data_IF_548785418212
#
_entry.id   IF_548785418212
#
_cell.length_a   1.000
_cell.length_b   1.000
_cell.length_c   1.000
_cell.angle_alpha   90.00
_cell.angle_beta   90.00
_cell.angle_gamma   90.00
#
_symmetry.space_group_name_H-M   'P 1'
#
loop_
_entity.id
_entity.type
_entity.pdbx_description
1 polymer ?
#
# COMPACT_ATOMS: atom_id res chain seq x y z
N UNK A 1 4.05 12.39 6.00
CA UNK A 1 5.33 12.09 6.52
C UNK A 1 5.81 11.27 4.96
N UNK A 2 6.70 12.25 4.22
CA UNK A 2 7.01 11.79 3.20
C UNK A 2 8.22 10.76 2.73
N UNK A 3 7.39 9.69 2.08
CA UNK A 3 8.82 9.09 1.92
C UNK A 3 9.10 8.15 1.18
N UNK A 4 10.11 7.85 0.26
CA UNK A 4 10.60 7.82 -1.11
C UNK A 4 10.64 6.24 -1.27
N UNK A 5 10.64 6.19 -2.40
CA UNK A 5 10.48 4.74 -2.81
C UNK A 5 11.95 4.37 -3.99
N UNK A 6 13.45 3.83 -3.66
CA UNK A 6 14.20 3.36 -4.94
C UNK A 6 13.83 1.71 -4.18
N UNK A 7 13.69 0.59 -5.19
CA UNK A 7 14.17 -0.22 -5.21
C UNK A 7 14.49 -0.68 -6.91
N UNK A 8 15.77 -1.54 -7.14
CA UNK A 8 16.16 -2.07 -8.57
C UNK A 8 15.45 -3.23 -9.02
N UNK A 9 15.34 -3.29 -10.21
CA UNK A 9 15.51 -4.10 -11.55
C UNK A 9 14.44 -5.38 -11.57
N UNK A 10 13.38 -5.77 -12.35
CA UNK A 10 13.05 -7.04 -13.25
C UNK A 10 11.72 -7.04 -12.56
N UNK A 11 10.69 -6.87 -12.39
CA UNK A 11 9.24 -7.22 -12.40
C UNK A 11 8.39 -6.69 -13.12
N UNK A 12 7.10 -6.98 -13.74
CA UNK A 12 6.32 -6.14 -14.84
C UNK A 12 4.90 -6.27 -14.24
N UNK A 13 5.08 -6.08 -12.80
CA UNK A 13 3.69 -5.76 -11.54
C UNK A 13 3.73 -4.15 -11.08
N UNK A 14 3.01 -3.41 -11.33
CA UNK A 14 2.42 -2.58 -10.54
C UNK A 14 2.48 -3.10 -9.10
N UNK A 15 3.23 -2.23 -8.41
CA UNK A 15 2.89 -2.43 -6.58
C UNK A 15 2.15 -1.50 -6.15
N UNK A 16 1.23 -1.66 -5.48
CA UNK A 16 -0.15 -0.43 -5.41
C UNK A 16 0.29 -0.77 -3.38
N UNK A 17 0.81 0.62 -3.06
CA UNK A 17 1.31 0.91 -1.84
C UNK A 17 -0.91 1.73 -1.02
N UNK A 18 -0.55 0.70 -0.60
CA UNK A 18 -2.30 1.35 0.44
C UNK A 18 -1.90 1.53 1.97
N UNK A 19 -2.17 2.61 2.54
CA UNK A 19 -1.90 2.66 3.92
C UNK A 19 -2.85 2.87 4.71
N UNK A 20 -3.32 1.48 5.33
CA UNK A 20 -3.96 1.39 6.89
C UNK A 20 -3.62 1.61 8.01
N UNK A 21 -3.72 2.62 8.84
CA UNK A 21 -3.66 2.21 10.41
C UNK A 21 -4.09 0.95 10.80
N UNK A 22 -3.50 0.21 11.16
CA UNK A 22 -3.78 -1.63 11.36
C UNK A 22 -3.48 -1.29 12.77
N UNK A 23 -3.93 -1.33 14.04
CA UNK A 23 -3.90 -1.35 15.17
C UNK A 23 -3.58 -2.95 16.01
N UNK A 24 -2.30 -3.29 16.03
CA UNK A 24 -2.13 -4.91 16.67
C UNK A 24 -3.08 -5.72 17.43
N UNK A 25 -3.86 -6.29 16.47
CA UNK A 25 -4.25 -7.24 17.46
C UNK A 25 -4.27 -8.99 16.69
N UNK A 26 -4.26 -10.16 17.85
CA UNK A 26 -4.18 -11.04 17.46
C UNK A 26 -5.49 -11.20 16.32
N UNK A 27 -5.27 -11.60 15.46
CA UNK A 27 -6.60 -12.40 14.60
C UNK A 27 -6.34 -13.67 14.15
N UNK A 28 -7.32 -14.44 14.19
CA UNK A 28 -7.82 -15.72 13.97
C UNK A 28 -9.07 -16.14 12.89
N UNK A 29 -8.77 -16.41 11.68
CA UNK A 29 -9.63 -17.01 10.73
C UNK A 29 -10.27 -18.58 10.98
N UNK A 30 -11.62 -18.28 10.61
CA UNK A 30 -12.02 -19.33 10.79
C UNK A 30 -12.98 -19.99 9.75
N UNK A 31 -12.67 -21.25 9.05
CA UNK A 31 -13.66 -21.55 7.91
C UNK A 31 -14.84 -22.02 8.58
N UNK A 32 -16.29 -21.36 7.53
CA UNK A 32 -17.61 -22.12 7.74
C UNK A 32 -17.84 -23.45 7.29
N UNK A 33 -18.50 -23.91 9.10
CA UNK A 33 -17.96 -25.32 9.28
C UNK A 33 -17.34 -26.20 9.50
N UNK A 34 -16.22 -25.11 10.01
CA UNK A 34 -14.44 -26.00 10.04
C UNK A 34 -14.54 -25.91 11.57
N UNK A 35 -13.33 -25.72 12.24
CA UNK A 35 -13.01 -25.96 13.17
C UNK A 35 -12.04 -24.79 13.52
N UNK A 36 -11.64 -24.07 15.01
CA UNK A 36 -11.06 -23.18 15.05
C UNK A 36 -10.83 -22.97 16.37
N UNK A 37 -9.13 -23.61 16.40
CA UNK A 37 -8.45 -23.76 17.62
C UNK A 37 -7.35 -22.48 18.25
N UNK A 38 -7.53 -21.49 19.41
CA UNK A 38 -7.30 -20.25 19.98
C UNK A 38 -6.39 -21.15 21.05
N UNK A 39 -5.65 -20.12 21.20
CA UNK A 39 -4.19 -20.73 22.48
C UNK A 39 -4.32 -19.30 23.31
N UNK A 40 -4.14 -19.56 24.51
CA UNK A 40 -3.82 -18.54 25.41
C UNK A 40 -2.46 -18.46 26.00
N UNK A 41 -1.56 -17.60 25.38
CA UNK A 41 0.14 -17.07 25.93
C UNK A 41 -0.23 -16.87 27.50
N UNK A 42 -0.03 -17.97 27.72
CA UNK A 42 0.30 -18.48 29.10
C UNK A 42 1.94 -19.06 29.27
N UNK A 43 2.61 -18.54 30.71
CA UNK A 43 3.78 -19.05 30.61
C UNK A 43 3.59 -20.53 31.95
N UNK A 44 2.51 -20.68 32.36
CA UNK A 44 2.32 -21.45 33.17
C UNK A 44 0.71 -22.78 33.05
N UNK A 45 0.98 -23.60 33.58
CA UNK A 45 -0.88 -24.10 33.56
C UNK A 45 -2.09 -23.61 34.68
N UNK A 46 -2.46 -22.69 34.39
CA UNK A 46 -3.19 -21.98 35.19
C UNK A 46 -4.80 -22.41 34.60
N UNK A 47 -5.68 -22.32 35.46
CA UNK A 47 -7.22 -22.81 35.22
C UNK A 47 -7.79 -21.68 34.32
N UNK A 48 -7.21 -21.62 33.17
CA UNK A 48 -7.80 -20.33 32.02
C UNK A 48 -9.14 -20.74 31.66
N UNK A 49 -10.04 -19.56 32.01
CA UNK A 49 -11.18 -18.91 31.64
C UNK A 49 -11.38 -18.34 30.34
N UNK A 50 -11.90 -18.71 29.13
CA UNK A 50 -12.39 -18.31 28.34
C UNK A 50 -13.49 -17.29 28.38
N UNK A 51 -13.85 -16.09 27.87
CA UNK A 51 -15.21 -15.76 27.59
C UNK A 51 -15.49 -15.25 26.08
N UNK A 52 -16.59 -15.09 25.72
CA UNK A 52 -16.63 -14.43 24.47
C UNK A 52 -17.63 -13.15 24.54
N UNK A 53 -16.92 -12.18 23.64
CA UNK A 53 -17.23 -10.87 24.33
C UNK A 53 -17.69 -10.98 25.71
N UNK A 54 -18.53 -10.55 26.56
CA UNK A 54 -18.57 -10.70 28.01
C UNK A 54 -19.12 -12.02 28.69
N UNK A 55 -19.35 -13.18 28.15
CA UNK A 55 -20.38 -14.35 28.37
C UNK A 55 -18.99 -15.24 28.58
N UNK A 56 -19.07 -15.55 29.78
CA UNK A 56 -18.12 -16.55 30.20
C UNK A 56 -18.74 -17.86 29.73
N UNK A 57 -17.65 -18.82 28.84
CA UNK A 57 -17.24 -20.01 27.93
C UNK A 57 -17.57 -21.59 28.64
N UNK A 58 -18.04 -22.33 28.72
CA UNK A 58 -17.72 -23.58 29.61
C UNK A 58 -16.46 -24.28 29.85
N UNK A 59 -15.87 -24.11 28.37
CA UNK A 59 -14.81 -24.73 27.86
C UNK A 59 -13.39 -23.96 29.09
N UNK A 60 -12.53 -24.95 29.56
CA UNK A 60 -11.27 -24.24 30.63
C UNK A 60 -10.19 -24.62 29.95
N UNK A 61 -9.29 -24.06 30.17
CA UNK A 61 -7.65 -24.63 29.84
C UNK A 61 -6.96 -23.58 28.67
N UNK A 62 -5.81 -24.08 28.33
CA UNK A 62 -4.60 -22.90 27.67
C UNK A 62 -5.25 -22.82 26.12
N UNK A 63 -6.34 -24.00 25.93
CA UNK A 63 -6.98 -24.24 24.18
C UNK A 63 -8.18 -24.16 24.15
N UNK A 64 -8.88 -23.23 23.46
CA UNK A 64 -10.54 -23.57 23.20
C UNK A 64 -10.35 -23.77 21.45
N UNK A 65 -11.14 -25.22 21.65
CA UNK A 65 -11.60 -25.20 19.95
C UNK A 65 -13.25 -25.24 19.87
N UNK A 66 -13.41 -23.90 18.79
CA UNK A 66 -14.74 -24.32 18.08
C UNK A 66 -14.90 -25.05 17.13
N UNK A 67 -16.10 -25.70 17.64
CA UNK A 67 -16.29 -26.39 16.20
C UNK A 67 -18.03 -26.24 15.48
N UNK A 68 -18.10 -25.98 14.66
CA UNK A 68 -19.03 -26.55 12.82
C UNK A 68 -19.42 -24.62 13.52
N UNK A 69 -18.17 -23.96 12.80
CA UNK A 69 -17.60 -22.63 13.19
C UNK A 69 -18.70 -21.74 12.06
N UNK A 70 -19.64 -20.82 12.86
CA UNK A 70 -20.22 -19.93 11.87
C UNK A 70 -20.18 -18.66 12.49
N UNK A 71 -21.11 -17.64 11.56
CA UNK A 71 -20.90 -16.20 12.38
C UNK A 71 -21.46 -15.78 13.78
N UNK A 72 -22.18 -16.77 14.37
CA UNK A 72 -22.34 -16.34 15.93
C UNK A 72 -21.24 -16.45 16.18
N UNK A 73 -20.21 -17.81 15.84
CA UNK A 73 -18.94 -17.77 16.64
C UNK A 73 -17.83 -16.99 16.51
N UNK A 74 -18.27 -15.70 15.84
CA UNK A 74 -17.11 -14.83 15.23
C UNK A 74 -17.00 -13.34 16.61
N UNK A 75 -15.83 -12.87 16.81
CA UNK A 75 -16.11 -11.91 17.34
C UNK A 75 -14.63 -11.96 18.84
N UNK A 76 -14.52 -11.24 20.09
CA UNK A 76 -13.67 -11.01 20.54
C UNK A 76 -13.67 -12.25 21.58
N UNK A 77 -12.45 -13.39 21.70
CA UNK A 77 -12.43 -14.31 22.84
C UNK A 77 -11.51 -13.25 23.84
N UNK A 78 -11.74 -13.69 24.71
CA UNK A 78 -10.42 -13.18 26.14
C UNK A 78 -10.50 -14.77 26.81
N UNK A 79 -9.15 -14.66 26.86
CA UNK A 79 -8.68 -15.69 28.06
C UNK A 79 -8.21 -14.76 29.21
N UNK A 80 -8.54 -15.46 30.33
CA UNK A 80 -7.97 -14.89 31.83
C UNK A 80 -7.63 -15.65 32.53
N UNK A 81 -7.41 -15.58 34.31
CA UNK A 81 -7.17 -15.82 35.11
C UNK A 81 -7.35 -15.17 36.48
N UNK A 82 -8.70 -15.24 37.38
CA UNK A 82 -9.02 -14.38 38.42
C UNK A 82 -9.42 -13.36 37.78
N UNK A 83 -9.94 -13.53 37.18
CA UNK A 83 -10.82 -12.26 36.30
C UNK A 83 -9.53 -10.68 35.47
N UNK A 84 -8.11 -10.98 35.71
CA UNK A 84 -7.78 -10.43 34.92
C UNK A 84 -7.14 -11.31 33.21
N UNK A 85 -7.11 -10.56 32.44
CA UNK A 85 -7.13 -10.99 31.10
C UNK A 85 -5.82 -11.02 30.69
N UNK A 86 -5.33 -12.04 29.78
CA UNK A 86 -3.72 -12.62 30.26
C UNK A 86 -3.87 -12.18 28.38
N UNK A 87 -5.13 -13.03 27.50
CA UNK A 87 -4.80 -12.91 26.25
C UNK A 87 -6.11 -12.54 25.35
N UNK A 88 -6.07 -11.69 24.28
CA UNK A 88 -7.28 -11.33 23.40
C UNK A 88 -6.91 -11.73 21.67
N UNK A 89 -7.97 -12.25 21.43
CA UNK A 89 -7.98 -13.09 20.26
C UNK A 89 -9.32 -12.46 19.53
N UNK A 90 -9.20 -12.08 18.33
CA UNK A 90 -10.78 -11.84 17.48
C UNK A 90 -10.88 -12.94 16.71
N UNK A 91 -11.66 -13.82 16.61
CA UNK A 91 -12.31 -14.14 15.07
C UNK A 91 -12.47 -13.87 14.23
N UNK A 92 -12.42 -14.30 12.71
CA UNK A 92 -13.63 -13.96 11.85
C UNK A 92 -14.22 -15.27 11.14
N UNK A 93 -14.58 -15.23 10.42
CA UNK A 93 -15.18 -16.05 9.14
C UNK A 93 -14.81 -15.92 8.16
N UNK A 94 -14.06 -16.92 7.55
CA UNK A 94 -13.65 -16.50 6.19
C UNK A 94 -14.66 -17.05 5.37
N UNK A 95 -15.42 -16.21 4.59
CA UNK A 95 -16.44 -16.84 3.45
C UNK A 95 -15.80 -16.61 2.19
N UNK A 96 -14.77 -16.92 2.19
CA UNK A 96 -13.82 -16.89 0.54
C UNK A 96 -14.14 -18.03 -0.47
N UNK A 97 -14.61 -18.91 0.23
CA UNK A 97 -15.40 -20.31 -0.12
C UNK A 97 -16.31 -20.20 -0.59
N UNK A 98 -17.09 -19.04 -0.47
CA UNK A 98 -18.70 -18.55 -0.38
C UNK A 98 -19.18 -18.00 -1.68
N UNK A 99 -17.91 -17.79 -2.17
CA UNK A 99 -18.43 -15.90 -2.92
C UNK A 99 -17.63 -17.49 -4.48
N UNK A 100 -18.98 -17.96 -5.62
CA UNK A 100 -18.68 -18.82 -6.55
C UNK A 100 -18.58 -16.96 -7.74
N UNK A 101 -17.24 -18.02 -8.28
CA UNK A 101 -16.38 -17.06 -9.30
C UNK A 101 -15.88 -16.09 -9.56
N UNK A 102 -15.36 -15.92 -8.22
CA UNK A 102 -13.80 -14.68 -8.11
C UNK A 102 -12.71 -15.12 -8.12
N UNK A 103 -12.01 -15.16 -9.26
CA UNK A 103 -11.05 -15.66 -9.51
C UNK A 103 -9.93 -15.45 -8.71
N UNK A 104 -9.49 -16.41 -8.18
CA UNK A 104 -8.00 -16.62 -7.15
C UNK A 104 -7.27 -15.37 -6.93
N UNK A 105 -7.80 -14.40 -6.22
CA UNK A 105 -7.06 -13.04 -5.62
C UNK A 105 -6.86 -13.50 -4.35
N UNK A 106 -5.81 -14.23 -4.18
CA UNK A 106 -5.21 -14.78 -2.67
C UNK A 106 -5.27 -13.39 -1.99
N UNK A 107 -5.54 -13.77 -0.80
CA UNK A 107 -5.37 -12.61 0.49
C UNK A 107 -4.14 -12.21 0.43
N UNK A 108 -4.13 -10.69 0.34
CA UNK A 108 -2.91 -10.34 0.65
C UNK A 108 -2.18 -10.57 2.13
N UNK A 109 -1.06 -10.77 2.25
CA UNK A 109 -0.50 -10.92 3.64
C UNK A 109 -0.71 -9.86 4.86
N UNK A 110 -0.76 -10.36 5.95
CA UNK A 110 -0.63 -9.36 7.60
C UNK A 110 0.31 -7.83 7.10
N UNK A 111 -0.65 -6.92 7.32
CA UNK A 111 0.42 -5.42 6.89
C UNK A 111 1.06 -5.64 7.51
N UNK A 112 2.67 -5.54 6.96
CA UNK A 112 3.95 -4.99 7.78
C UNK A 112 3.66 -3.18 8.65
N UNK A 113 3.28 -2.88 8.97
CA UNK A 113 3.66 -1.22 9.64
C UNK A 113 2.42 -1.19 9.23
N UNK A 114 1.19 -1.32 8.77
CA UNK A 114 0.17 -0.67 8.25
C UNK A 114 -0.08 -0.66 6.66
N UNK A 115 1.19 -0.92 6.26
CA UNK A 115 1.26 -1.26 4.52
C UNK A 115 0.71 -2.56 4.00
N UNK A 116 -0.31 -2.83 2.83
CA UNK A 116 -0.33 -3.44 1.98
C UNK A 116 0.33 -3.42 0.52
N UNK A 117 0.44 -4.76 -0.03
CA UNK A 117 1.24 -4.75 -1.29
C UNK A 117 0.30 -5.58 -2.39
N UNK A 118 -0.43 -5.30 -3.41
CA UNK A 118 -1.25 -5.56 -4.16
C UNK A 118 -0.22 -5.68 -5.17
N UNK A 119 -0.71 -7.16 -5.69
CA UNK A 119 -0.24 -7.38 -7.05
C UNK A 119 -1.08 -7.78 -8.00
N UNK A 120 -1.09 -7.23 -9.39
CA UNK A 120 -2.43 -7.43 -10.53
C UNK A 120 -1.47 -7.85 -11.67
N UNK A 121 -2.01 -8.65 -12.52
CA UNK A 121 -1.92 -9.34 -13.80
C UNK A 121 -2.59 -8.32 -15.10
N UNK A 122 -2.65 -7.49 -15.24
CA UNK A 122 -3.36 -6.58 -16.49
C UNK A 122 -2.24 -6.41 -17.30
N UNK A 123 -3.13 -7.05 -18.55
CA UNK A 123 -2.10 -6.22 -20.07
C UNK A 123 -1.89 -4.95 -19.80
N UNK A 124 -0.42 -4.36 -19.67
CA UNK A 124 -0.50 -2.56 -19.37
C UNK A 124 -0.94 -1.98 -20.67
N UNK A 125 -0.90 -2.61 -21.67
CA UNK A 125 -0.96 -1.95 -23.19
C UNK A 125 -2.76 -1.68 -23.50
N UNK A 126 -3.23 -2.62 -22.85
CA UNK A 126 -5.07 -2.41 -22.61
C UNK A 126 -6.00 -1.68 -22.08
N UNK A 127 -6.79 -0.75 -22.74
CA UNK A 127 -7.75 -0.21 -21.83
C UNK A 127 -8.27 -0.70 -20.81
N UNK A 128 -8.47 -0.19 -19.48
CA UNK A 128 -9.34 -0.88 -18.53
C UNK A 128 -10.33 -0.73 -18.77
N UNK A 129 -11.37 -1.57 -19.29
CA UNK A 129 -13.09 -1.79 -19.01
C UNK A 129 -13.66 -1.59 -17.96
N UNK A 130 -13.21 -2.09 -16.88
CA UNK A 130 -14.01 -2.66 -15.26
C UNK A 130 -12.66 -1.46 -14.72
N UNK A 131 -13.32 -0.86 -13.18
CA UNK A 131 -12.88 -0.52 -12.03
C UNK A 131 -11.91 -1.91 -11.19
N UNK A 132 -10.98 -1.50 -10.66
CA UNK A 132 -10.53 -2.66 -9.44
C UNK A 132 -11.17 -2.49 -8.86
N UNK A 133 -11.87 -2.73 -7.75
CA UNK A 133 -12.19 -2.40 -6.38
C UNK A 133 -11.07 -3.27 -5.05
N UNK A 134 -10.35 -2.28 -4.32
CA UNK A 134 -9.91 -2.88 -3.28
C UNK A 134 -11.09 -2.27 -1.96
N UNK A 135 -11.20 -3.87 -1.49
CA UNK A 135 -11.46 -4.00 0.28
C UNK A 135 -10.34 -3.89 0.99
N UNK A 136 -10.84 -3.19 1.83
CA UNK A 136 -10.34 -3.32 3.68
C UNK A 136 -10.78 -3.63 4.20
N UNK A 137 -10.55 -4.68 5.33
CA UNK A 137 -11.25 -5.16 6.62
C UNK A 137 -10.06 -4.71 7.81
N UNK A 138 -10.50 -4.59 8.81
CA UNK A 138 -9.72 -3.75 9.99
C UNK A 138 -10.54 -3.98 11.07
N UNK A 139 -10.18 -4.55 12.21
CA UNK A 139 -9.94 -4.78 13.53
C UNK A 139 -9.30 -4.02 14.81
N UNK A 140 -10.07 -3.42 15.70
CA UNK A 140 -8.83 -2.98 16.76
C UNK A 140 -9.46 -3.36 17.06
N UNK A 141 -8.11 -3.14 18.66
CA UNK A 141 -8.07 -4.15 19.73
C UNK A 141 -9.31 -4.15 20.99
N UNK A 142 -9.86 -3.24 20.57
CA UNK A 142 -10.87 -2.81 21.16
C UNK A 142 -12.30 -3.23 20.76
N UNK A 143 -12.13 -4.53 19.74
CA UNK A 143 -13.12 -4.90 19.15
C UNK A 143 -14.34 -4.02 17.53
N UNK A 144 -13.72 -2.80 17.89
CA UNK A 144 -14.18 -1.94 16.44
C UNK A 144 -13.68 -2.62 15.03
N UNK A 145 -14.75 -3.29 14.17
CA UNK A 145 -14.92 -3.88 12.94
C UNK A 145 -14.64 -2.61 11.82
N UNK A 146 -14.32 -2.31 10.92
CA UNK A 146 -14.40 -1.32 10.07
C UNK A 146 -14.18 -2.55 8.37
N UNK A 147 -15.30 -1.88 7.97
CA UNK A 147 -14.86 -2.21 6.34
C UNK A 147 -15.13 -1.03 5.32
N UNK A 148 -14.69 -0.96 4.50
CA UNK A 148 -14.46 0.47 3.50
C UNK A 148 -13.71 -0.65 2.05
N UNK A 149 -14.61 0.09 1.20
CA UNK A 149 -14.09 -0.40 0.02
C UNK A 149 -13.62 1.12 -0.83
N UNK A 150 -12.56 0.39 -1.86
CA UNK A 150 -12.23 1.75 -2.82
C UNK A 150 -12.04 1.51 -4.60
N UNK A 151 -12.80 2.02 -5.29
CA UNK A 151 -12.67 1.50 -6.52
C UNK A 151 -12.03 2.51 -7.20
N UNK A 152 -11.46 2.38 -8.94
CA UNK A 152 -10.53 2.99 -9.14
C UNK A 152 -9.91 2.44 -10.69
N UNK A 153 -9.76 3.02 -11.72
CA UNK A 153 -8.67 2.69 -12.46
C UNK A 153 -6.90 3.18 -12.45
N UNK A 154 -6.59 2.11 -12.37
CA UNK A 154 -5.51 1.68 -12.57
C UNK A 154 -4.62 3.40 -12.99
N UNK A 155 -5.22 3.58 -14.19
CA UNK A 155 -4.56 5.01 -15.29
C UNK A 155 -5.19 6.42 -14.02
N UNK A 156 -5.98 5.96 -12.98
CA UNK A 156 -6.09 7.50 -12.47
C UNK A 156 -5.36 7.33 -11.01
N UNK A 157 -4.60 6.71 -11.13
CA UNK A 157 -3.73 6.51 -9.85
C UNK A 157 -2.34 6.61 -10.19
N UNK A 158 -2.34 6.92 -11.16
CA UNK A 158 -0.35 6.61 -11.81
C UNK A 158 0.10 7.69 -11.45
N UNK A 159 0.94 7.56 -11.08
CA UNK A 159 2.25 8.46 -9.87
C UNK A 159 3.85 7.78 -10.79
N UNK A 160 4.16 8.69 -11.43
CA UNK A 160 5.95 8.17 -12.29
C UNK A 160 6.66 8.53 -10.46
N UNK A 161 8.01 7.64 -10.78
CA UNK A 161 8.69 8.16 -9.83
C UNK A 161 9.72 9.26 -10.08
N UNK A 162 10.39 9.72 -9.98
CA UNK A 162 11.31 10.96 -9.79
C UNK A 162 12.02 10.56 -11.16
N UNK A 163 12.50 11.37 -11.99
CA UNK A 163 13.19 11.49 -13.29
C UNK A 163 14.60 11.36 -12.98
N UNK A 164 15.15 10.52 -13.51
CA UNK A 164 16.55 10.81 -13.55
C UNK A 164 17.53 12.04 -14.85
N UNK A 165 18.39 12.72 -13.96
CA UNK A 165 18.87 13.81 -15.08
C UNK A 165 20.11 14.25 -15.24
N UNK A 166 20.96 14.51 -16.24
CA UNK A 166 22.55 15.32 -15.95
C UNK A 166 22.16 16.31 -16.80
N UNK A 167 23.00 17.57 -16.47
CA UNK A 167 23.86 19.05 -16.34
C UNK A 167 24.58 18.73 -16.91
N UNK A 168 25.46 19.14 -18.64
CA UNK A 168 26.96 18.93 -18.46
C UNK A 168 26.82 20.08 -19.74
N UNK A 169 27.91 21.15 -19.65
CA UNK A 169 28.09 22.16 -20.44
C UNK A 169 26.84 22.71 -20.63
N UNK A 170 25.88 22.88 -19.84
CA UNK A 170 23.99 23.52 -19.96
C UNK A 170 23.52 22.46 -20.90
N UNK A 171 23.41 21.70 -20.74
CA UNK A 171 22.64 20.80 -21.83
C UNK A 171 22.47 19.69 -20.89
N UNK A 172 20.93 19.91 -20.74
CA UNK A 172 19.56 19.17 -20.04
C UNK A 172 20.08 17.35 -20.75
N UNK A 173 20.18 16.80 -19.51
CA UNK A 173 19.28 15.13 -20.42
C UNK A 173 19.16 14.24 -19.97
N UNK A 174 18.08 13.74 -19.61
CA UNK A 174 16.61 13.46 -19.08
C UNK A 174 16.62 11.98 -19.79
N UNK A 175 16.73 11.53 -18.31
CA UNK A 175 16.03 10.31 -18.62
C UNK A 175 14.61 9.22 -17.74
N UNK A 176 14.00 8.96 -17.86
CA UNK A 176 12.60 8.06 -17.33
C UNK A 176 13.34 7.45 -16.01
N UNK A 177 12.61 7.76 -15.07
CA UNK A 177 12.69 6.94 -13.79
C UNK A 177 12.82 5.36 -14.23
N UNK A 178 13.66 4.40 -13.26
CA UNK A 178 13.50 2.90 -13.79
C UNK A 178 12.42 2.12 -13.41
N UNK A 179 11.48 2.57 -12.58
CA UNK A 179 10.40 2.49 -11.86
C UNK A 179 9.37 2.27 -13.17
N UNK A 180 9.82 3.45 -14.66
CA UNK A 180 8.17 3.50 -15.20
C UNK A 180 8.19 2.70 -16.39
N UNK A 181 7.65 3.11 -16.94
CA UNK A 181 6.65 1.46 -18.16
C UNK A 181 8.22 1.96 -18.96
N UNK A 182 8.28 0.91 -19.68
CA UNK A 182 8.84 0.67 -20.80
C UNK A 182 7.83 -0.25 -22.11
N UNK A 183 8.58 0.30 -23.44
CA UNK A 183 9.42 1.34 -23.96
C UNK A 183 8.63 2.38 -24.14
N UNK A 184 9.97 3.74 -23.90
CA UNK A 184 9.26 5.34 -23.97
C UNK A 184 8.79 5.67 -25.05
N UNK A 185 8.66 4.90 -26.15
CA UNK A 185 8.14 4.98 -27.24
C UNK A 185 6.62 5.23 -26.88
N UNK A 186 6.33 3.91 -26.11
CA UNK A 186 4.67 3.76 -25.98
C UNK A 186 4.31 4.08 -24.42
N UNK A 187 5.01 4.73 -23.67
CA UNK A 187 4.65 5.16 -22.34
C UNK A 187 5.35 6.43 -21.94
N UNK A 188 5.65 7.57 -23.01
CA UNK A 188 5.48 9.26 -23.09
C UNK A 188 5.82 9.58 -21.68
N UNK A 189 6.62 10.52 -21.12
CA UNK A 189 6.54 11.20 -20.04
C UNK A 189 7.20 12.62 -20.51
N UNK A 190 5.91 13.71 -20.57
CA UNK A 190 6.04 15.23 -20.27
C UNK A 190 6.60 15.42 -18.69
N UNK A 191 7.57 16.68 -18.98
CA UNK A 191 8.71 16.89 -17.87
C UNK A 191 8.47 18.30 -17.39
N UNK A 192 8.52 18.99 -16.26
CA UNK A 192 8.50 20.37 -15.99
C UNK A 192 9.84 20.74 -15.18
N UNK A 193 10.43 21.64 -15.70
CA UNK A 193 11.35 22.11 -15.10
C UNK A 193 11.34 23.40 -14.51
N UNK A 194 11.92 23.67 -13.24
CA UNK A 194 11.85 24.53 -12.08
C UNK A 194 13.19 25.02 -12.08
N UNK A 195 13.99 26.39 -12.38
CA UNK A 195 14.99 26.97 -12.34
C UNK A 195 15.04 28.12 -10.78
N UNK A 196 16.00 27.90 -10.73
CA UNK A 196 16.28 29.22 -9.55
C UNK A 196 17.28 30.43 -10.21
N UNK A 197 17.23 31.36 -10.34
CA UNK A 197 17.80 32.33 -11.07
C UNK A 197 18.90 32.96 -10.08
N UNK A 198 20.22 33.51 -10.79
CA UNK A 198 21.44 33.81 -10.33
C UNK A 198 21.20 35.38 -9.89
N UNK A 199 20.11 35.99 -11.03
CA UNK A 199 20.37 37.42 -10.69
C UNK A 199 19.00 37.90 -9.60
N UNK A 200 18.50 37.43 -9.31
CA UNK A 200 16.97 37.65 -8.18
C UNK A 200 17.09 36.21 -7.41
N UNK A 201 17.65 35.24 -7.34
CA UNK A 201 17.41 34.06 -6.41
C UNK A 201 15.79 33.35 -6.55
N UNK A 202 15.09 33.95 -7.80
CA UNK A 202 13.62 33.74 -7.51
C UNK A 202 13.42 32.36 -8.33
N UNK A 203 12.31 31.62 -7.50
CA UNK A 203 12.39 30.32 -8.59
C UNK A 203 10.91 30.11 -9.11
N UNK A 204 10.90 29.56 -10.91
CA UNK A 204 10.02 29.33 -11.34
C UNK A 204 10.04 28.50 -12.23
N UNK A 205 9.31 28.20 -13.12
CA UNK A 205 9.17 27.13 -13.87
C UNK A 205 10.02 28.00 -15.14
N UNK A 206 11.02 26.89 -15.71
CA UNK A 206 11.52 27.57 -17.45
C UNK A 206 11.53 26.79 -18.31
N UNK A 207 11.64 27.47 -19.66
CA UNK A 207 12.28 26.39 -20.51
C UNK A 207 13.38 26.41 -20.86
N UNK A 208 14.01 25.01 -21.39
CA UNK A 208 15.07 24.91 -22.45
C UNK A 208 15.38 25.56 -23.67
N UNK A 209 16.05 26.47 -23.68
CA UNK A 209 16.58 27.05 -25.04
C UNK A 209 16.91 25.82 -26.15
N UNK A 210 16.67 26.03 -27.30
CA UNK A 210 15.86 25.29 -28.04
C UNK A 210 15.60 23.78 -27.59
N UNK A 211 15.31 23.86 -26.57
CA UNK A 211 14.45 22.55 -25.90
C UNK A 211 15.58 21.21 -24.83
N UNK A 212 16.72 21.72 -25.34
CA UNK A 212 17.92 21.16 -24.34
C UNK A 212 19.01 21.74 -23.68
N UNK A 213 19.18 23.09 -24.01
CA UNK A 213 20.24 23.92 -23.09
C UNK A 213 19.50 25.10 -22.03
N UNK A 214 20.14 25.04 -20.79
CA UNK A 214 19.60 26.10 -19.62
C UNK A 214 19.77 27.35 -20.07
N UNK A 215 19.35 28.23 -19.81
CA UNK A 215 19.21 29.74 -19.60
C UNK A 215 20.74 30.04 -18.79
N UNK A 216 21.40 30.80 -19.30
CA UNK A 216 22.73 31.19 -18.76
C UNK A 216 22.31 31.65 -17.19
N UNK A 217 21.50 32.48 -16.78
CA UNK A 217 21.37 32.80 -15.82
C UNK A 217 20.87 32.01 -14.71
N UNK A 218 20.42 30.77 -15.15
CA UNK A 218 20.41 29.71 -14.27
C UNK A 218 21.12 29.68 -13.29
N UNK A 219 20.88 29.31 -11.86
CA UNK A 219 22.10 28.66 -10.73
C UNK A 219 21.88 27.35 -11.05
N UNK A 220 20.81 27.07 -10.53
CA UNK A 220 20.13 25.39 -9.96
C UNK A 220 18.76 25.26 -11.09
N UNK A 221 18.43 23.87 -11.09
CA UNK A 221 17.11 23.27 -11.54
C UNK A 221 17.33 22.04 -10.67
N UNK A 222 15.53 21.66 -11.22
CA UNK A 222 15.21 20.29 -11.23
C UNK A 222 13.56 19.80 -11.91
N UNK A 223 13.59 18.71 -11.78
CA UNK A 223 13.00 18.20 -12.61
C UNK A 223 11.67 17.87 -12.37
N UNK A 224 10.66 17.57 -12.49
CA UNK A 224 9.32 16.28 -12.61
C UNK A 224 8.86 15.99 -13.58
N UNK A 225 8.45 14.53 -13.82
CA UNK A 225 7.55 14.56 -15.15
C UNK A 225 6.20 13.82 -14.42
N UNK A 226 5.50 13.75 -15.47
CA UNK A 226 3.81 12.98 -15.53
C UNK A 226 3.49 12.22 -17.03
N UNK A 227 2.81 11.35 -16.74
CA UNK A 227 2.00 11.08 -18.18
C UNK A 227 1.32 12.18 -18.51
N UNK A 228 1.85 12.06 -20.13
CA UNK A 228 0.70 13.30 -20.72
C UNK A 228 -0.37 12.54 -21.61
N UNK A 229 -0.94 11.10 -21.12
CA UNK A 229 -1.83 10.99 -21.85
C UNK A 229 -3.39 10.53 -21.10
N UNK A 230 -2.54 10.36 -19.91
CA UNK A 230 -3.85 9.84 -18.65
C UNK A 230 -3.63 11.76 -17.61
N UNK A 231 -4.43 11.21 -16.71
CA UNK A 231 -5.15 12.22 -15.90
C UNK A 231 -3.89 11.68 -14.70
N UNK A 232 -2.43 11.52 -14.81
CA UNK A 232 -1.85 11.45 -14.18
C UNK A 232 -1.39 12.39 -13.32
N UNK A 233 -0.98 12.35 -11.79
CA UNK A 233 -0.78 13.02 -10.88
C UNK A 233 0.97 13.36 -11.00
N UNK A 234 1.16 14.53 -10.76
CA UNK A 234 3.01 14.88 -11.41
C UNK A 234 3.74 14.00 -9.91
N UNK A 235 5.21 13.67 -11.06
CA UNK A 235 6.35 12.79 -10.04
C UNK A 235 6.33 13.64 -8.43
N UNK A 236 7.13 13.12 -7.60
CA UNK A 236 7.64 14.18 -6.86
C UNK A 236 9.05 15.01 -7.78
N UNK A 237 9.54 16.37 -7.01
CA UNK A 237 10.81 17.10 -7.46
C UNK A 237 11.94 16.67 -7.19
N UNK A 238 12.51 16.56 -8.20
CA UNK A 238 14.06 15.55 -8.28
C UNK A 238 14.65 17.12 -6.86
N UNK A 239 15.79 16.05 -6.63
CA UNK A 239 16.39 17.52 -5.81
C UNK A 239 17.41 18.35 -6.51
N UNK A 240 17.51 19.71 -5.85
CA UNK A 240 17.99 20.44 -6.55
C UNK A 240 19.89 20.44 -7.00
N UNK A 241 19.55 20.59 -8.43
CA UNK A 241 21.47 20.40 -9.14
C UNK A 241 21.85 21.73 -9.31
N UNK A 242 23.10 22.28 -9.31
CA UNK A 242 23.42 23.44 -9.82
C UNK A 242 23.51 22.66 -11.36
N UNK A 243 23.92 24.48 -11.99
CA UNK A 243 24.52 24.27 -13.17
C UNK A 243 25.47 24.90 -13.46
N UNK A 244 26.41 23.95 -14.14
CA UNK A 244 27.43 24.44 -14.75
C UNK A 244 27.88 24.38 -16.19
N UNK A 245 27.79 25.97 -16.67
CA UNK A 245 28.00 25.99 -18.04
C UNK A 245 29.77 26.21 -18.12
#
# INVERSE_FOLDING_TARGET
MNYRVCMPDWFSSLCLRIYFRVFECEVTLGERHGSVTLNCHTATELPVIWKHGNVKRPENGTKLTLHDFDADLTGNYTCGYNDEVLHYTYILLDVSKDIPGEDNNSWVQPSKDGVFYLMHSTNPYAEEKTRLVVVGEAISSSGYYVRTSHSFYLRDIIKPGCPKFSVAKGVVDLTPPDTWASPSSYYPLENEIQCQWRSNGETNTCNLVNGKHVPEDVSKLRVRCRDPLLLSQWSEWTPWKNVSH
#
